data_IF_250195192768
#
_entry.id   IF_250195192768
#
_cell.length_a   1.000
_cell.length_b   1.000
_cell.length_c   1.000
_cell.angle_alpha   90.00
_cell.angle_beta   90.00
_cell.angle_gamma   90.00
#
_symmetry.space_group_name_H-M   'P 1'
#
loop_
_entity.id
_entity.type
_entity.pdbx_description
1 polymer ?
#
# COMPACT_ATOMS: atom_id res chain seq x y z
N UNK A 1 2.67 15.18 -0.11
CA UNK A 1 2.56 14.54 -1.35
C UNK A 1 1.26 14.16 -2.55
N UNK A 2 0.18 13.07 -1.53
CA UNK A 2 -0.88 13.00 -2.26
C UNK A 2 -1.53 13.97 -3.25
N UNK A 3 -1.52 15.56 -2.50
CA UNK A 3 -1.94 17.02 -3.24
C UNK A 3 -1.05 17.14 -4.76
N UNK A 4 0.08 16.97 -5.15
CA UNK A 4 0.67 17.15 -5.69
C UNK A 4 0.24 15.81 -6.83
N UNK A 5 0.34 14.56 -6.49
CA UNK A 5 0.19 13.50 -7.37
C UNK A 5 -1.33 13.52 -7.87
N UNK A 6 -2.16 14.01 -7.36
CA UNK A 6 -3.55 14.12 -7.06
C UNK A 6 -4.03 15.04 -8.54
N UNK A 7 -2.79 16.52 -8.57
CA UNK A 7 -2.65 17.42 -9.93
C UNK A 7 -2.20 16.65 -11.16
N UNK A 8 -1.43 15.90 -10.64
CA UNK A 8 -0.60 15.19 -12.04
C UNK A 8 -1.37 14.62 -12.88
N UNK A 9 -1.71 13.90 -11.92
CA UNK A 9 -3.08 12.70 -12.19
C UNK A 9 -3.92 13.17 -13.23
N UNK A 10 -4.55 14.40 -12.48
CA UNK A 10 -5.69 15.44 -13.22
C UNK A 10 -5.16 15.93 -14.56
N UNK A 11 -4.06 16.33 -14.83
CA UNK A 11 -3.46 16.58 -15.67
C UNK A 11 -3.17 16.03 -16.83
N UNK A 12 -2.78 14.60 -16.61
CA UNK A 12 -2.59 13.14 -17.13
C UNK A 12 -3.67 12.83 -18.13
N UNK A 13 -4.98 12.79 -16.83
CA UNK A 13 -6.17 12.39 -17.39
C UNK A 13 -6.88 13.41 -18.32
N UNK A 14 -6.84 14.84 -18.14
CA UNK A 14 -7.72 15.84 -18.96
C UNK A 14 -6.98 15.70 -20.22
N UNK A 15 -5.57 15.44 -20.17
CA UNK A 15 -4.75 15.50 -21.31
C UNK A 15 -5.60 14.35 -22.15
N UNK A 16 -5.67 13.05 -22.23
CA UNK A 16 -6.75 12.45 -22.81
C UNK A 16 -8.25 12.45 -22.56
N UNK A 17 -8.96 13.77 -22.55
CA UNK A 17 -10.47 14.22 -22.64
C UNK A 17 -11.27 13.92 -21.47
N UNK A 18 -10.36 13.12 -20.07
CA UNK A 18 -11.41 12.99 -18.90
C UNK A 18 -11.54 14.03 -17.77
N UNK A 19 -12.58 14.24 -17.55
CA UNK A 19 -12.68 15.85 -16.75
C UNK A 19 -12.55 15.01 -15.17
N UNK A 20 -11.36 15.50 -14.50
CA UNK A 20 -11.28 15.01 -13.47
C UNK A 20 -11.23 16.06 -12.63
N UNK A 21 -12.53 15.44 -11.08
CA UNK A 21 -12.33 16.77 -10.15
C UNK A 21 -12.07 16.20 -8.80
N UNK A 22 -11.05 16.85 -8.07
CA UNK A 22 -10.16 16.49 -6.74
C UNK A 22 -10.88 16.92 -5.55
N UNK A 23 -11.26 15.78 -5.02
CA UNK A 23 -12.20 16.14 -3.43
C UNK A 23 -10.95 16.06 -2.57
N UNK A 24 -10.53 17.19 -2.03
CA UNK A 24 -10.07 17.14 -0.52
C UNK A 24 -10.77 16.54 0.58
N UNK A 25 -10.45 15.35 0.95
CA UNK A 25 -11.50 15.13 2.38
C UNK A 25 -10.31 14.98 3.86
N UNK A 26 -11.13 15.03 4.65
CA UNK A 26 -10.78 14.85 6.41
C UNK A 26 -11.02 13.21 6.24
N UNK A 27 -9.92 12.85 7.38
CA UNK A 27 -9.23 11.58 7.08
C UNK A 27 -11.10 10.44 7.24
N UNK A 28 -11.94 11.26 8.28
CA UNK A 28 -13.06 10.22 8.97
C UNK A 28 -13.88 10.39 7.12
N UNK A 29 -14.22 11.57 6.66
CA UNK A 29 -14.91 11.46 5.56
C UNK A 29 -14.00 10.42 4.35
N UNK A 30 -12.78 10.67 4.01
CA UNK A 30 -12.01 9.79 3.35
C UNK A 30 -12.12 7.94 3.63
N UNK A 31 -12.22 7.86 5.01
CA UNK A 31 -12.36 6.39 5.64
C UNK A 31 -14.23 5.80 5.52
N UNK A 32 -14.81 7.03 5.36
CA UNK A 32 -16.48 6.47 5.06
C UNK A 32 -16.59 6.09 3.62
N UNK A 33 -15.79 7.48 2.90
CA UNK A 33 -15.77 6.56 1.11
C UNK A 33 -15.31 5.43 1.03
N UNK A 34 -14.10 5.26 1.66
CA UNK A 34 -13.99 4.05 1.44
C UNK A 34 -14.47 2.56 2.21
N UNK A 35 -15.29 2.85 3.42
CA UNK A 35 -16.10 1.34 3.55
C UNK A 35 -17.35 1.64 3.04
N UNK A 36 -17.90 2.74 2.50
CA UNK A 36 -19.18 2.75 1.64
C UNK A 36 -18.88 2.63 0.42
N UNK A 37 -17.51 2.44 -0.04
CA UNK A 37 -17.48 1.62 -1.38
C UNK A 37 -17.51 2.66 -2.77
N UNK A 38 -17.97 4.28 -2.18
CA UNK A 38 -18.19 5.21 -3.32
C UNK A 38 -17.26 6.07 -3.95
N UNK A 39 -15.92 5.67 -3.68
CA UNK A 39 -14.95 6.64 -4.42
C UNK A 39 -14.53 6.09 -5.66
N UNK A 40 -14.26 6.99 -6.58
CA UNK A 40 -14.46 6.84 -8.15
C UNK A 40 -12.66 6.23 -8.44
N UNK A 41 -11.48 6.80 -7.63
CA UNK A 41 -10.57 7.29 -7.86
C UNK A 41 -9.67 7.68 -6.64
N UNK A 42 -8.97 6.85 -5.59
CA UNK A 42 -8.84 7.02 -4.48
C UNK A 42 -6.91 6.93 -4.67
N UNK A 43 -5.74 8.10 -3.84
CA UNK A 43 -4.48 8.23 -3.80
C UNK A 43 -4.46 7.37 -2.30
N UNK A 44 -3.85 6.22 -2.29
CA UNK A 44 -3.95 5.46 -1.20
C UNK A 44 -2.36 4.93 -1.05
N UNK A 45 -1.74 5.14 0.26
CA UNK A 45 -0.39 4.11 0.46
C UNK A 45 -0.70 2.74 0.99
N UNK A 46 0.44 1.84 1.73
CA UNK A 46 0.40 0.59 2.16
C UNK A 46 1.75 0.54 2.54
N UNK A 47 1.75 0.12 4.10
CA UNK A 47 2.87 -0.13 4.54
C UNK A 47 3.02 -1.75 4.70
N UNK A 48 3.82 -2.74 4.71
CA UNK A 48 3.72 -3.41 5.29
C UNK A 48 3.53 -4.21 6.80
N UNK A 49 2.74 -4.80 7.31
CA UNK A 49 2.58 -5.31 8.44
C UNK A 49 3.38 -6.00 9.16
N UNK A 50 3.90 -7.03 8.36
CA UNK A 50 5.51 -8.22 8.51
C UNK A 50 6.37 -8.22 7.46
N UNK A 51 7.68 -8.62 7.40
CA UNK A 51 8.40 -8.61 6.13
C UNK A 51 8.35 -9.64 5.65
N UNK A 52 6.66 -10.00 5.18
CA UNK A 52 7.07 -11.11 4.09
C UNK A 52 5.95 -10.59 2.88
N UNK A 53 5.52 -10.56 1.61
CA UNK A 53 4.93 -10.69 0.65
C UNK A 53 3.44 -10.30 0.69
N UNK A 54 3.30 -11.41 1.95
CA UNK A 54 1.86 -12.05 2.00
C UNK A 54 1.44 -11.10 2.47
N UNK A 55 2.03 -10.15 3.59
CA UNK A 55 1.55 -8.45 4.11
C UNK A 55 0.95 -7.93 3.10
N UNK A 56 0.57 -7.65 2.23
CA UNK A 56 0.61 -7.14 1.29
C UNK A 56 -1.18 -7.51 0.28
N UNK A 57 -0.03 -9.08 -0.19
CA UNK A 57 -1.25 -9.50 -0.93
C UNK A 57 -2.66 -9.76 -0.62
N UNK A 58 -2.94 -10.46 0.98
CA UNK A 58 -3.67 -10.28 1.79
C UNK A 58 -4.80 -9.60 1.18
N UNK A 59 -4.59 -7.77 1.65
CA UNK A 59 -5.42 -6.94 0.85
C UNK A 59 -6.11 -7.12 -0.29
N UNK A 60 -6.14 -8.23 -1.21
CA UNK A 60 -6.59 -8.33 -2.28
C UNK A 60 -7.65 -9.82 -2.23
N UNK A 61 -8.11 -9.71 -1.15
CA UNK A 61 -8.92 -11.14 -0.87
C UNK A 61 -10.33 -10.47 -0.83
N UNK A 62 -11.20 -11.06 -1.00
CA UNK A 62 -12.59 -10.73 -1.13
C UNK A 62 -12.92 -10.47 0.16
N UNK A 63 -12.86 -10.99 1.55
CA UNK A 63 -13.22 -11.90 2.56
C UNK A 63 -12.94 -11.11 3.60
N UNK A 64 -11.97 -10.08 3.22
CA UNK A 64 -11.08 -9.05 4.23
C UNK A 64 -12.46 -8.06 4.68
N UNK A 65 -12.21 -7.52 5.61
CA UNK A 65 -13.23 -6.63 6.44
C UNK A 65 -12.64 -5.33 5.72
N UNK A 66 -11.80 -5.12 5.35
CA UNK A 66 -10.71 -3.89 4.70
C UNK A 66 -10.71 -3.86 3.12
N UNK A 67 -11.35 -4.69 2.05
CA UNK A 67 -11.35 -4.96 1.06
C UNK A 67 -11.69 -3.68 0.33
N UNK A 68 -10.69 -2.77 0.52
CA UNK A 68 -11.01 -1.01 -0.15
C UNK A 68 -10.48 -1.25 -1.61
N UNK A 69 -10.10 -2.55 -2.13
CA UNK A 69 -9.64 -2.03 -3.51
C UNK A 69 -10.68 -3.05 -4.18
N UNK A 70 -12.04 -3.17 -3.83
CA UNK A 70 -13.31 -4.04 -4.76
C UNK A 70 -12.88 -5.02 -5.24
N UNK A 71 -12.02 -5.86 -4.47
CA UNK A 71 -11.44 -7.03 -5.11
C UNK A 71 -12.85 -8.28 -5.08
N UNK A 72 -13.30 -8.93 -5.98
CA UNK A 72 -14.07 -9.87 -6.30
C UNK A 72 -13.60 -11.19 -7.17
N UNK A 73 -12.76 -11.53 -6.89
CA UNK A 73 -11.90 -13.27 -7.14
C UNK A 73 -11.92 -14.04 -6.40
N UNK A 74 -12.65 -14.76 -6.32
CA UNK A 74 -12.80 -16.27 -5.74
C UNK A 74 -11.59 -17.21 -5.86
N UNK A 75 -10.98 -17.38 -7.25
CA UNK A 75 -10.22 -17.97 -7.84
C UNK A 75 -8.51 -17.38 -7.02
N UNK A 76 -8.48 -16.55 -6.87
CA UNK A 76 -7.76 -15.51 -6.18
C UNK A 76 -7.59 -15.77 -4.88
N UNK A 77 -8.65 -16.21 -4.05
CA UNK A 77 -8.80 -15.98 -2.64
C UNK A 77 -8.58 -17.28 -2.12
N UNK A 78 -8.34 -18.70 -3.00
CA UNK A 78 -8.13 -19.74 -2.77
C UNK A 78 -6.45 -19.75 -2.82
N UNK A 79 -5.71 -19.18 -3.83
CA UNK A 79 -4.30 -19.26 -4.03
C UNK A 79 -3.64 -18.40 -2.88
N UNK A 80 -4.46 -17.05 -2.92
CA UNK A 80 -4.07 -16.16 -1.28
C UNK A 80 -3.84 -16.94 0.00
N UNK A 81 -5.12 -18.04 0.22
CA UNK A 81 -5.12 -18.75 1.21
C UNK A 81 -3.74 -20.08 1.41
N UNK A 82 -3.43 -20.44 -0.07
CA UNK A 82 -2.74 -21.37 -0.02
C UNK A 82 -1.13 -21.42 0.35
N UNK A 83 -0.95 -20.10 0.20
CA UNK A 83 0.67 -19.48 0.12
C UNK A 83 1.36 -19.99 1.74
N UNK A 84 0.80 -20.10 2.83
CA UNK A 84 1.52 -19.97 3.98
C UNK A 84 1.62 -21.39 3.92
N UNK A 85 1.32 -22.33 3.08
CA UNK A 85 1.49 -23.49 2.94
C UNK A 85 2.52 -24.70 2.23
N UNK A 86 2.78 -23.20 1.57
CA UNK A 86 3.46 -23.72 0.54
C UNK A 86 5.21 -23.66 0.96
N UNK A 87 5.72 -24.68 0.43
CA UNK A 87 7.35 -24.09 0.91
C UNK A 87 8.27 -22.88 0.20
N UNK A 88 9.29 -22.39 0.59
CA UNK A 88 9.76 -20.65 0.54
C UNK A 88 10.03 -20.81 -1.52
N UNK A 89 10.67 -22.04 -1.80
CA UNK A 89 10.79 -21.66 -3.37
C UNK A 89 9.46 -21.56 -4.12
N UNK A 90 8.55 -22.44 -4.11
CA UNK A 90 7.15 -22.43 -4.42
C UNK A 90 6.65 -21.08 -4.37
N UNK A 91 6.68 -20.83 -2.91
CA UNK A 91 5.92 -19.25 -2.34
C UNK A 91 6.47 -18.12 -3.16
N UNK A 92 7.73 -17.94 -3.63
CA UNK A 92 8.20 -16.88 -4.31
C UNK A 92 7.21 -16.92 -5.99
N UNK A 93 7.85 -17.99 -6.66
CA UNK A 93 7.13 -18.10 -7.69
C UNK A 93 5.42 -17.67 -7.61
N UNK A 94 4.76 -18.14 -6.68
CA UNK A 94 3.36 -18.18 -6.08
C UNK A 94 3.15 -16.46 -6.52
N UNK A 95 4.11 -15.98 -5.55
CA UNK A 95 3.86 -14.55 -5.32
C UNK A 95 3.81 -13.68 -6.21
N UNK A 96 5.13 -13.96 -7.50
CA UNK A 96 5.18 -13.71 -8.97
C UNK A 96 3.88 -13.18 -9.17
N UNK A 97 3.64 -14.53 -9.64
CA UNK A 97 2.24 -15.05 -10.87
C UNK A 97 0.50 -14.23 -10.22
N UNK A 98 0.94 -14.44 -8.50
CA UNK A 98 -0.24 -13.51 -8.28
C UNK A 98 -0.45 -12.09 -8.34
N UNK A 99 0.88 -11.89 -7.98
CA UNK A 99 1.14 -10.09 -8.60
C UNK A 99 0.70 -9.79 -10.10
N UNK A 100 1.17 -10.28 -11.19
CA UNK A 100 0.86 -10.32 -12.53
C UNK A 100 -0.65 -10.09 -12.38
N UNK A 101 -1.08 -11.49 -11.90
CA UNK A 101 -2.69 -11.63 -12.40
C UNK A 101 -3.63 -10.20 -11.35
N UNK A 102 -2.88 -9.74 -10.36
CA UNK A 102 -3.75 -8.86 -9.50
C UNK A 102 -3.10 -7.38 -10.49
N UNK A 103 -2.44 -7.07 -10.80
CA UNK A 103 -2.21 -5.86 -12.10
C UNK A 103 -2.91 -6.11 -13.04
N UNK A 104 -3.24 -7.07 -13.62
CA UNK A 104 -4.02 -7.28 -14.89
C UNK A 104 -5.06 -6.59 -14.98
N UNK A 105 -5.98 -7.09 -13.22
CA UNK A 105 -7.41 -6.52 -13.17
C UNK A 105 -7.47 -5.07 -12.67
N UNK A 106 -6.46 -4.16 -13.20
CA UNK A 106 -6.09 -2.39 -13.05
C UNK A 106 -7.23 -2.46 -11.51
N UNK A 107 -7.57 -3.23 -10.68
CA UNK A 107 -7.75 -2.62 -9.56
C UNK A 107 -6.49 -1.01 -9.05
N UNK A 108 -5.34 -1.80 -9.16
CA UNK A 108 -4.77 -0.18 -8.85
C UNK A 108 -3.69 -0.38 -9.73
N UNK A 109 -2.78 0.86 -9.57
CA UNK A 109 -1.97 1.42 -10.16
C UNK A 109 -1.10 1.81 -9.63
N UNK A 110 0.36 0.94 -9.31
CA UNK A 110 1.26 1.73 -8.56
C UNK A 110 2.38 2.95 -8.80
N UNK A 111 2.16 3.56 -8.00
CA UNK A 111 3.06 5.29 -8.56
C UNK A 111 4.29 5.16 -7.77
N UNK A 112 4.98 4.31 -6.71
CA UNK A 112 5.69 4.71 -6.27
C UNK A 112 6.40 3.47 -5.13
N UNK A 113 7.28 3.23 -5.08
CA UNK A 113 7.68 2.44 -3.75
C UNK A 113 9.04 3.07 -3.01
N UNK A 114 8.58 2.83 -1.73
CA UNK A 114 9.49 3.48 -0.45
C UNK A 114 8.86 4.09 0.50
N UNK A 115 9.38 4.74 1.40
CA UNK A 115 9.17 5.66 2.35
C UNK A 115 9.01 7.01 2.64
N UNK A 116 7.58 7.17 3.31
CA UNK A 116 7.03 8.72 3.45
C UNK A 116 7.76 9.57 4.07
N UNK A 117 8.70 8.86 5.19
CA UNK A 117 8.98 9.69 6.22
C UNK A 117 10.53 9.82 5.55
N UNK A 118 11.31 10.76 5.63
CA UNK A 118 12.78 11.39 5.72
C UNK A 118 12.74 11.98 7.24
N UNK A 119 13.44 11.40 8.26
CA UNK A 119 14.13 11.87 9.46
C UNK A 119 15.39 12.56 9.60
N UNK A 120 15.13 13.87 10.02
CA UNK A 120 16.63 14.89 10.35
C UNK A 120 16.56 14.03 12.17
N UNK A 121 18.10 13.87 12.09
CA UNK A 121 18.23 13.47 13.24
C UNK A 121 19.32 14.33 13.86
N UNK A 122 19.68 14.58 14.92
CA UNK A 122 20.92 15.34 15.62
C UNK A 122 21.99 14.67 15.34
N UNK A 123 22.95 15.65 15.17
CA UNK A 123 24.40 15.21 15.14
C UNK A 123 24.82 14.07 16.36
N UNK A 124 24.11 14.54 17.69
CA UNK A 124 24.44 13.46 18.66
C UNK A 124 24.30 11.96 18.34
N UNK A 125 23.23 11.55 17.34
CA UNK A 125 22.64 10.78 17.43
C UNK A 125 23.12 9.72 16.42
N UNK A 126 24.01 8.87 17.28
CA UNK A 126 25.33 8.04 17.05
C UNK A 126 25.55 7.03 16.10
N UNK A 127 24.11 6.44 16.35
CA UNK A 127 23.27 5.26 15.50
C UNK A 127 21.68 5.19 15.26
N UNK A 128 21.30 4.91 14.43
CA UNK A 128 19.85 4.80 13.84
C UNK A 128 19.87 3.20 12.89
N UNK A 129 19.11 2.07 14.09
CA UNK A 129 19.24 1.04 13.26
C UNK A 129 17.85 1.49 12.39
N UNK A 130 18.44 0.48 10.83
CA UNK A 130 17.51 0.57 9.94
C UNK A 130 16.46 -0.59 10.22
N UNK A 131 14.93 -0.32 10.28
CA UNK A 131 13.96 -1.14 10.46
C UNK A 131 13.03 -0.84 8.95
N UNK A 132 12.68 -2.44 8.60
CA UNK A 132 11.73 -2.79 7.96
C UNK A 132 10.73 -2.42 7.77
N UNK A 133 9.83 -1.45 8.79
CA UNK A 133 8.63 -0.83 8.88
C UNK A 133 8.78 0.62 8.85
N UNK A 134 9.86 0.88 8.70
CA UNK A 134 10.39 2.89 8.70
C UNK A 134 10.20 2.74 10.13
N UNK A 135 9.63 2.65 10.96
CA UNK A 135 9.56 2.64 12.70
C UNK A 135 10.59 2.57 13.12
N UNK A 136 11.52 4.01 13.56
CA UNK A 136 12.77 3.72 14.61
C UNK A 136 12.03 3.59 16.03
N UNK A 137 12.73 2.35 16.74
CA UNK A 137 12.73 2.59 17.95
C UNK A 137 14.19 2.67 18.65
N UNK A 138 14.60 4.06 19.24
CA UNK A 138 15.38 4.35 20.02
C UNK A 138 15.41 3.71 21.36
N UNK A 139 16.38 2.80 21.79
CA UNK A 139 16.36 2.09 23.23
C UNK A 139 17.07 3.94 24.33
N UNK A 140 16.65 4.03 25.00
CA UNK A 140 16.81 5.30 25.82
C UNK A 140 18.59 5.17 25.81
N UNK A 141 18.78 4.30 26.39
CA UNK A 141 20.40 4.10 26.30
C UNK A 141 21.27 4.19 25.12
N UNK A 142 20.44 4.22 24.02
CA UNK A 142 21.56 4.45 22.19
C UNK A 142 21.39 6.38 22.72
N UNK A 143 20.74 7.41 23.40
CA UNK A 143 20.48 8.44 23.40
C UNK A 143 21.09 8.73 24.27
N UNK A 144 22.46 8.96 24.40
CA UNK A 144 23.68 9.47 24.98
C UNK A 144 23.40 10.58 25.14
N UNK A 145 23.26 12.23 26.21
CA UNK A 145 23.26 13.47 26.05
C UNK A 145 24.51 13.85 25.11
#
# INVERSE_FOLDING_TARGET
>A
MHAQTAQWFKAKLSAVGINVVIESLDFDKYYEVLLSKRGELIIAGKGIDYPDGLANLTYFRTDIQNNFLFMEDASLDEELRALPFMNAGDRIQAYEELQDRILAQKTIIPLYFGHITSGLWSPRVRKIPSHPFGFQFLKIDEISP
#
